data_IF_901934712789
#
_entry.id   IF_901934712789
#
_cell.length_a   1.000
_cell.length_b   1.000
_cell.length_c   1.000
_cell.angle_alpha   90.00
_cell.angle_beta   90.00
_cell.angle_gamma   90.00
#
_symmetry.space_group_name_H-M   'P 1'
#
loop_
_entity.id
_entity.type
_entity.pdbx_description
1 polymer ?
#
# COMPACT_ATOMS: atom_id res chain seq x y z
N UNK A 1 3.67 16.18 0.05
CA UNK A 1 2.44 15.80 -0.07
C UNK A 1 2.21 14.73 1.52
N UNK A 2 1.31 14.64 1.73
CA UNK A 2 0.60 13.71 2.78
C UNK A 2 1.37 12.41 2.72
N UNK A 3 0.98 11.86 1.08
CA UNK A 3 1.47 10.91 0.70
C UNK A 3 3.37 10.70 1.07
N UNK A 4 4.28 11.33 0.99
CA UNK A 4 5.31 11.50 1.17
C UNK A 4 6.03 11.21 2.51
N UNK A 5 5.24 11.87 3.46
CA UNK A 5 5.20 11.79 5.01
C UNK A 5 4.62 10.28 5.33
N UNK A 6 3.83 9.95 4.40
CA UNK A 6 3.43 7.92 4.78
C UNK A 6 4.81 7.23 4.31
N UNK A 7 4.94 7.59 3.34
CA UNK A 7 6.11 7.06 3.01
C UNK A 7 7.22 6.86 3.79
N UNK A 8 7.77 8.31 4.24
CA UNK A 8 8.45 8.34 5.18
C UNK A 8 8.52 7.50 6.53
N UNK A 9 7.25 7.72 7.10
CA UNK A 9 6.54 6.93 8.46
C UNK A 9 6.85 5.39 8.33
N UNK A 10 6.48 5.04 6.85
CA UNK A 10 6.14 3.75 6.83
C UNK A 10 8.07 2.82 6.44
N UNK A 11 8.82 3.77 5.88
CA UNK A 11 10.16 3.72 6.06
C UNK A 11 11.20 3.18 6.83
N UNK A 12 10.84 4.58 7.93
CA UNK A 12 11.28 4.37 9.42
C UNK A 12 10.20 3.19 10.45
N UNK A 13 9.02 2.54 10.01
CA UNK A 13 8.55 1.27 10.64
C UNK A 13 9.19 0.35 10.06
N UNK A 14 8.36 -0.25 8.78
CA UNK A 14 8.92 -1.22 8.04
C UNK A 14 10.48 -1.61 7.33
N UNK A 15 11.02 -0.49 7.14
CA UNK A 15 12.40 -0.20 6.45
C UNK A 15 11.91 -0.07 4.90
N UNK A 16 12.65 0.92 4.27
CA UNK A 16 12.20 1.47 3.19
C UNK A 16 12.76 0.60 2.06
N UNK A 17 13.13 -0.37 2.33
CA UNK A 17 12.78 -2.05 0.91
C UNK A 17 11.55 -2.45 0.70
N UNK A 18 11.00 -2.17 2.14
CA UNK A 18 8.99 -2.58 2.16
C UNK A 18 8.14 -1.88 1.68
N UNK A 19 8.76 -0.58 2.18
CA UNK A 19 7.56 0.53 1.69
C UNK A 19 8.01 0.76 0.10
N UNK A 20 9.32 0.73 -0.73
CA UNK A 20 9.65 0.90 -2.09
C UNK A 20 8.53 -0.44 -3.18
N UNK A 21 8.33 -1.51 -1.91
CA UNK A 21 7.64 -3.02 -2.32
C UNK A 21 6.43 -2.54 -2.63
N UNK A 22 5.85 -1.99 -1.89
CA UNK A 22 4.63 -2.00 -1.59
C UNK A 22 3.68 -0.72 -2.45
N UNK A 23 4.55 0.24 -2.27
CA UNK A 23 4.30 1.64 -3.22
C UNK A 23 4.35 0.75 -4.91
N UNK A 24 5.06 0.02 -5.69
CA UNK A 24 5.69 -0.30 -6.25
C UNK A 24 4.33 -1.35 -7.11
N UNK A 25 3.81 -1.83 -5.63
CA UNK A 25 2.68 -2.92 -6.31
C UNK A 25 1.44 -2.41 -5.57
N UNK A 26 1.55 -0.99 -5.25
CA UNK A 26 -0.04 -0.85 -4.64
C UNK A 26 -0.44 -1.39 -3.85
N UNK A 27 0.18 -1.88 -3.14
CA UNK A 27 0.00 -2.53 -1.75
C UNK A 27 -0.41 -2.20 -0.95
N UNK A 28 -0.85 -0.66 -0.57
CA UNK A 28 -0.51 0.32 0.59
C UNK A 28 -1.18 1.63 -0.05
N UNK A 29 -2.16 1.96 0.67
CA UNK A 29 -2.85 3.27 0.22
C UNK A 29 -1.98 4.17 1.71
N UNK A 30 -1.09 5.37 0.02
CA UNK A 30 0.07 6.14 0.95
C UNK A 30 -1.25 7.51 1.12
N UNK A 31 -2.57 7.86 0.99
CA UNK A 31 -2.94 8.80 1.24
C UNK A 31 -3.70 8.31 2.55
N UNK A 32 -4.42 7.33 3.01
CA UNK A 32 -4.85 6.94 4.28
C UNK A 32 -4.18 6.17 5.14
N UNK A 33 -3.09 5.54 4.87
CA UNK A 33 -1.41 5.34 5.82
C UNK A 33 -2.29 3.90 6.36
N UNK A 34 -2.66 3.13 5.27
CA UNK A 34 -3.09 1.55 5.82
C UNK A 34 -2.84 0.59 4.34
N UNK A 35 -2.31 -0.63 4.70
CA UNK A 35 -2.55 -1.59 3.63
C UNK A 35 -3.68 -1.43 3.04
N UNK A 36 -3.53 -1.84 1.56
CA UNK A 36 -4.80 -2.03 0.65
C UNK A 36 -5.04 -3.54 1.01
N UNK A 37 -6.24 -3.64 1.85
CA UNK A 37 -6.82 -4.92 2.06
C UNK A 37 -7.18 -5.42 0.53
N UNK A 38 -6.60 -6.59 0.12
CA UNK A 38 -7.48 -7.16 -0.96
C UNK A 38 -8.38 -8.47 -0.73
N UNK A 39 -9.39 -7.78 -0.10
CA UNK A 39 -10.66 -8.83 0.00
C UNK A 39 -11.71 -8.08 -1.25
N UNK A 40 -11.98 -9.25 -1.94
CA UNK A 40 -12.90 -9.23 -3.36
C UNK A 40 -12.55 -8.46 -4.88
N UNK A 41 -11.61 -9.16 -5.47
CA UNK A 41 -11.02 -9.37 -6.69
C UNK A 41 -11.43 -10.78 -7.29
N UNK A 42 -12.75 -11.42 -6.76
CA UNK A 42 -12.86 -12.86 -7.49
C UNK A 42 -14.50 -13.16 -7.71
N UNK A 43 -15.26 -12.20 -8.03
CA UNK A 43 -16.45 -11.95 -8.23
C UNK A 43 -17.04 -12.04 -9.40
N UNK A 44 -16.30 -11.67 -10.44
CA UNK A 44 -16.65 -11.63 -11.81
C UNK A 44 -16.05 -12.24 -13.01
N UNK A 45 -15.93 -13.60 -12.39
CA UNK A 45 -15.99 -14.46 -13.60
C UNK A 45 -16.41 -15.89 -13.45
N UNK A 46 -17.76 -15.33 -13.66
CA UNK A 46 -18.82 -16.65 -13.72
C UNK A 46 -20.14 -15.79 -14.29
N UNK A 47 -19.38 -15.40 -15.63
CA UNK A 47 -20.49 -15.41 -16.81
C UNK A 47 -21.62 -16.64 -17.14
#
# INVERSE_FOLDING_TARGET
SPEGLVFKRRSETAGWKIAVKERDHGTYDWTADMPIEMEKRHNDDKL
#
